data_IF_516494427970
#
_entry.id   IF_516494427970
#
_cell.length_a   1.000
_cell.length_b   1.000
_cell.length_c   1.000
_cell.angle_alpha   90.00
_cell.angle_beta   90.00
_cell.angle_gamma   90.00
#
_symmetry.space_group_name_H-M   'P 1'
#
loop_
_entity.id
_entity.type
_entity.pdbx_description
1 polymer ?
#
# COMPACT_ATOMS: atom_id res chain seq x y z
N UNK A 1 -36.71 -33.43 -33.99
CA UNK A 1 -36.59 -32.19 -34.57
C UNK A 1 -35.37 -31.99 -35.11
N UNK A 2 -35.17 -31.00 -36.21
CA UNK A 2 -33.79 -30.53 -36.11
C UNK A 2 -33.55 -29.46 -35.52
N UNK A 3 -32.69 -29.23 -35.10
CA UNK A 3 -32.49 -27.92 -34.12
C UNK A 3 -31.23 -27.10 -34.76
N UNK A 4 -30.92 -26.04 -34.17
CA UNK A 4 -29.50 -25.46 -35.11
C UNK A 4 -29.37 -24.51 -33.38
N UNK A 5 -27.61 -24.87 -33.34
CA UNK A 5 -26.95 -24.16 -32.68
C UNK A 5 -25.76 -23.06 -32.92
N UNK A 6 -26.19 -21.68 -32.39
CA UNK A 6 -25.10 -20.61 -32.95
C UNK A 6 -24.28 -19.69 -32.00
N UNK A 7 -23.20 -20.20 -31.57
CA UNK A 7 -22.02 -19.59 -31.20
C UNK A 7 -21.70 -18.04 -31.89
N UNK A 8 -21.77 -16.93 -30.80
CA UNK A 8 -21.68 -15.62 -31.57
C UNK A 8 -20.38 -15.54 -30.48
N UNK A 9 -18.97 -14.94 -31.39
CA UNK A 9 -17.99 -14.03 -30.66
C UNK A 9 -18.47 -12.42 -30.18
N UNK A 10 -17.62 -12.22 -29.40
CA UNK A 10 -17.91 -10.58 -29.18
C UNK A 10 -17.49 -9.55 -30.27
N UNK A 11 -16.64 -10.00 -30.71
CA UNK A 11 -16.77 -9.34 -32.38
C UNK A 11 -17.54 -9.66 -33.26
N UNK A 12 -18.81 -10.35 -33.42
CA UNK A 12 -19.88 -10.12 -33.87
C UNK A 12 -19.62 -11.56 -34.79
N UNK A 13 -18.65 -12.27 -35.24
CA UNK A 13 -18.62 -13.22 -35.86
C UNK A 13 -19.28 -14.88 -35.15
N UNK A 14 -19.89 -15.39 -36.22
CA UNK A 14 -21.19 -16.47 -35.91
C UNK A 14 -20.99 -17.91 -36.34
N UNK A 15 -21.00 -18.92 -35.90
CA UNK A 15 -20.87 -20.12 -36.13
C UNK A 15 -22.12 -20.66 -36.07
N UNK A 16 -22.71 -21.74 -36.68
CA UNK A 16 -23.55 -22.41 -36.21
C UNK A 16 -23.90 -23.65 -37.27
N UNK A 17 -24.57 -24.90 -36.11
CA UNK A 17 -24.52 -26.10 -36.45
C UNK A 17 -25.73 -26.70 -36.15
N UNK A 18 -25.98 -27.99 -36.97
CA UNK A 18 -27.14 -28.14 -36.74
C UNK A 18 -27.33 -29.92 -36.30
N UNK A 19 -28.11 -30.29 -35.31
CA UNK A 19 -27.91 -31.67 -35.10
C UNK A 19 -29.81 -31.84 -34.50
N UNK A 20 -29.98 -33.65 -34.80
CA UNK A 20 -30.99 -33.71 -34.83
C UNK A 20 -31.39 -34.36 -33.39
N UNK A 21 -32.32 -34.32 -32.49
CA UNK A 21 -32.76 -35.03 -31.48
C UNK A 21 -33.92 -36.20 -31.63
N UNK A 22 -33.99 -37.60 -31.65
CA UNK A 22 -34.36 -38.63 -32.34
C UNK A 22 -35.50 -38.84 -31.23
N UNK A 23 -35.66 -38.09 -30.00
CA UNK A 23 -36.82 -38.24 -29.30
C UNK A 23 -38.20 -37.14 -29.02
N UNK A 24 -39.83 -37.15 -29.69
CA UNK A 24 -40.54 -36.32 -29.23
C UNK A 24 -40.90 -35.58 -27.76
N UNK A 25 -40.01 -34.82 -27.36
CA UNK A 25 -40.26 -34.28 -25.92
C UNK A 25 -39.92 -32.53 -26.01
N UNK A 26 -40.64 -31.69 -24.85
CA UNK A 26 -40.33 -30.84 -25.45
C UNK A 26 -39.05 -30.37 -24.72
N UNK A 27 -38.15 -29.69 -25.50
CA UNK A 27 -36.68 -29.37 -24.46
C UNK A 27 -36.85 -29.14 -23.24
N UNK A 28 -36.54 -29.57 -22.36
CA UNK A 28 -36.10 -29.10 -20.99
C UNK A 28 -35.38 -27.61 -21.60
N UNK A 29 -35.77 -26.51 -20.40
CA UNK A 29 -35.33 -25.33 -20.61
C UNK A 29 -33.84 -25.46 -20.65
N UNK A 30 -32.68 -25.59 -21.37
CA UNK A 30 -31.13 -25.39 -21.60
C UNK A 30 -31.23 -24.34 -19.91
N UNK A 31 -30.42 -24.76 -18.43
CA UNK A 31 -29.80 -23.85 -17.87
C UNK A 31 -29.46 -22.66 -18.52
N UNK A 32 -29.85 -21.55 -18.25
CA UNK A 32 -28.45 -20.25 -18.88
C UNK A 32 -27.47 -20.44 -18.82
N UNK A 33 -26.19 -20.02 -19.73
CA UNK A 33 -24.62 -20.51 -18.78
C UNK A 33 -24.67 -19.17 -17.62
N UNK A 34 -24.32 -19.80 -16.93
CA UNK A 34 -23.69 -19.36 -15.57
C UNK A 34 -22.41 -18.26 -16.66
N UNK A 35 -23.23 -17.47 -15.79
CA UNK A 35 -21.89 -16.01 -16.49
C UNK A 35 -20.42 -16.61 -15.52
N UNK A 36 -19.58 -16.56 -16.51
CA UNK A 36 -17.62 -16.58 -16.00
C UNK A 36 -17.70 -14.81 -15.04
N UNK A 37 -17.25 -15.13 -14.06
CA UNK A 37 -16.95 -14.06 -13.24
C UNK A 37 -15.48 -13.50 -13.95
N UNK A 38 -15.46 -11.85 -13.99
CA UNK A 38 -14.20 -11.91 -14.42
C UNK A 38 -13.14 -11.69 -13.52
N UNK A 39 -11.94 -11.82 -13.80
CA UNK A 39 -11.20 -11.75 -12.34
C UNK A 39 -10.70 -10.32 -12.06
N UNK A 40 -10.50 -10.50 -10.69
CA UNK A 40 -9.62 -9.03 -9.80
C UNK A 40 -9.06 -7.96 -11.06
N UNK A 41 -9.41 -6.83 -10.91
CA UNK A 41 -8.88 -5.89 -11.82
C UNK A 41 -9.35 -4.45 -10.68
N UNK A 42 -8.23 -4.40 -9.70
CA UNK A 42 -7.90 -2.78 -9.25
C UNK A 42 -7.57 -1.84 -10.14
N UNK A 43 -7.93 -0.42 -9.28
CA UNK A 43 -7.85 0.67 -10.38
C UNK A 43 -8.09 1.70 -9.37
N UNK A 44 -6.77 2.21 -9.65
CA UNK A 44 -6.86 3.85 -9.07
C UNK A 44 -8.09 4.86 -9.92
N UNK A 45 -8.77 5.18 -9.42
CA UNK A 45 -9.85 6.08 -9.85
C UNK A 45 -9.23 7.62 -10.16
N UNK A 46 -9.07 8.55 -11.05
CA UNK A 46 -8.92 10.10 -11.03
C UNK A 46 -7.30 10.69 -10.46
N UNK A 47 -7.00 11.64 -10.82
CA UNK A 47 -5.88 11.92 -9.94
C UNK A 47 -6.72 11.99 -8.21
N UNK A 48 -5.07 11.97 -7.60
CA UNK A 48 -5.03 11.55 -5.93
C UNK A 48 -6.07 13.46 -6.18
N UNK A 49 -7.08 13.19 -4.69
CA UNK A 49 -7.10 14.64 -4.16
C UNK A 49 -6.00 15.01 -2.63
N UNK A 50 -5.64 16.60 -3.02
CA UNK A 50 -4.77 16.79 -2.00
C UNK A 50 -6.19 17.08 -1.14
N UNK A 51 -5.91 16.70 0.82
CA UNK A 51 -6.79 16.74 1.93
C UNK A 51 -5.80 17.84 2.60
N UNK A 52 -4.89 18.06 2.40
CA UNK A 52 -3.98 19.18 3.52
C UNK A 52 -4.42 20.24 3.03
N UNK A 53 -5.02 21.11 4.09
CA UNK A 53 -4.92 22.73 3.65
C UNK A 53 -4.11 23.63 2.99
N UNK A 54 -3.95 24.93 2.05
CA UNK A 54 -3.04 25.52 1.33
C UNK A 54 -2.97 26.35 2.90
N UNK A 55 -1.39 27.57 3.06
CA UNK A 55 -0.53 27.00 2.32
C UNK A 55 0.21 25.53 2.38
N UNK A 56 0.58 24.82 1.60
CA UNK A 56 1.51 23.49 1.34
C UNK A 56 2.98 24.26 1.64
N UNK A 57 4.36 23.55 2.51
CA UNK A 57 4.80 23.79 3.42
C UNK A 57 6.23 22.67 2.57
N UNK A 58 6.96 23.07 1.92
CA UNK A 58 7.72 21.68 1.65
C UNK A 58 8.49 21.21 3.12
N UNK A 59 8.85 19.78 3.24
CA UNK A 59 9.28 19.33 4.28
C UNK A 59 8.36 18.99 5.56
N UNK A 60 7.40 19.52 4.93
CA UNK A 60 5.91 19.03 5.94
C UNK A 60 4.96 18.26 5.40
N UNK A 61 4.39 17.42 6.70
CA UNK A 61 3.27 16.19 6.18
C UNK A 61 2.12 16.60 5.28
N UNK A 62 2.09 16.10 4.83
CA UNK A 62 0.99 16.47 3.41
C UNK A 62 0.20 15.07 3.59
N UNK A 63 -0.59 15.16 3.36
CA UNK A 63 -2.12 14.56 2.77
C UNK A 63 -3.23 14.25 1.81
N UNK A 64 -3.30 12.83 1.16
CA UNK A 64 -4.11 12.61 -0.26
C UNK A 64 -4.91 11.98 0.23
N UNK A 65 -6.06 11.89 -0.65
CA UNK A 65 -6.89 10.53 -0.29
C UNK A 65 -7.11 10.17 -2.65
N UNK A 66 -6.95 8.95 -2.33
CA UNK A 66 -7.16 8.53 -3.71
C UNK A 66 -8.31 7.28 -3.90
N UNK A 67 -8.77 7.50 -4.60
CA UNK A 67 -10.29 6.02 -4.98
C UNK A 67 -9.48 5.00 -5.53
N UNK A 68 -9.84 3.77 -4.92
CA UNK A 68 -9.74 2.56 -5.60
C UNK A 68 -10.91 1.68 -6.12
N UNK A 69 -10.95 0.74 -7.34
CA UNK A 69 -11.86 0.07 -7.24
C UNK A 69 -11.33 -1.22 -7.52
N UNK A 70 -12.04 -2.43 -6.89
CA UNK A 70 -12.25 -3.34 -7.89
C UNK A 70 -13.17 -3.15 -9.03
N UNK A 71 -12.96 -3.33 -10.56
CA UNK A 71 -13.59 -3.58 -11.47
C UNK A 71 -14.05 -5.05 -11.94
N UNK A 72 -13.70 -5.79 -11.36
CA UNK A 72 -13.43 -7.27 -11.35
C UNK A 72 -14.75 -7.63 -10.62
N UNK A 73 -15.28 -8.76 -11.14
CA UNK A 73 -16.38 -10.00 -10.34
C UNK A 73 -15.43 -10.42 -9.06
N UNK A 74 -14.31 -10.98 -9.44
CA UNK A 74 -13.59 -11.84 -8.34
C UNK A 74 -13.12 -11.05 -6.82
N UNK A 75 -13.72 -11.03 -5.65
CA UNK A 75 -12.99 -9.87 -4.86
C UNK A 75 -11.56 -10.47 -4.31
N UNK A 76 -10.30 -9.39 -4.13
CA UNK A 76 -9.50 -9.26 -3.47
C UNK A 76 -9.45 -9.48 -1.82
N UNK A 77 -8.90 -10.75 -1.41
CA UNK A 77 -9.36 -11.09 -0.01
C UNK A 77 -7.51 -11.12 0.73
N UNK A 78 -6.81 -10.69 -0.16
CA UNK A 78 -5.68 -10.47 0.42
C UNK A 78 -5.08 -9.31 0.83
N UNK A 79 -4.23 -8.94 1.57
CA UNK A 79 -4.00 -7.02 1.93
C UNK A 79 -3.15 -7.36 0.81
N UNK A 80 -3.25 -5.56 0.38
CA UNK A 80 -2.49 -5.17 -0.52
C UNK A 80 -2.36 -3.62 -0.46
N UNK A 81 -1.71 -2.94 -1.15
CA UNK A 81 -1.00 -1.70 -0.85
C UNK A 81 -1.61 -0.32 -1.61
N UNK A 82 -1.81 0.35 -1.20
CA UNK A 82 -2.42 2.02 -1.95
C UNK A 82 -0.63 2.88 -1.31
N UNK A 83 -0.15 3.20 -2.59
CA UNK A 83 0.86 4.03 -2.45
C UNK A 83 0.68 5.52 -3.01
N UNK A 84 1.16 6.58 -2.65
CA UNK A 84 1.21 8.21 -3.10
C UNK A 84 2.96 8.33 -3.47
N UNK A 85 3.24 9.37 -4.28
CA UNK A 85 4.42 9.35 -5.52
C UNK A 85 4.24 10.96 -5.70
N UNK A 86 5.18 11.49 -5.15
CA UNK A 86 5.25 12.94 -5.15
C UNK A 86 6.79 12.76 -6.39
N UNK A 87 6.70 13.54 -7.48
CA UNK A 87 7.70 13.36 -8.29
C UNK A 87 8.56 12.61 -8.51
N UNK A 88 7.52 11.32 -9.18
CA UNK A 88 8.45 10.02 -8.97
C UNK A 88 9.45 10.34 -10.32
N UNK A 89 10.36 10.17 -10.31
CA UNK A 89 11.22 9.78 -11.50
C UNK A 89 11.32 8.76 -12.56
N UNK A 90 10.76 7.62 -11.98
CA UNK A 90 10.48 6.18 -13.08
C UNK A 90 9.02 6.03 -13.08
N UNK A 91 8.00 6.01 -14.07
CA UNK A 91 7.04 5.54 -14.40
C UNK A 91 7.00 4.51 -15.35
N UNK A 92 6.71 3.37 -15.33
CA UNK A 92 6.20 2.53 -16.05
C UNK A 92 4.86 2.39 -16.27
N UNK A 93 4.59 1.51 -17.83
CA UNK A 93 3.19 1.35 -18.14
C UNK A 93 2.42 0.36 -16.93
N UNK A 94 2.65 -0.27 -16.11
CA UNK A 94 2.41 -1.08 -15.33
C UNK A 94 2.53 -0.74 -13.78
N UNK A 95 3.57 0.13 -13.44
CA UNK A 95 4.10 0.57 -11.76
C UNK A 95 5.21 1.55 -12.03
N UNK A 96 4.74 2.16 -10.80
CA UNK A 96 6.17 3.40 -10.35
C UNK A 96 6.57 1.99 -9.27
N UNK A 97 8.38 2.36 -9.28
CA UNK A 97 8.82 1.53 -8.17
C UNK A 97 8.57 1.85 -6.68
N UNK A 98 7.96 0.92 -5.73
CA UNK A 98 7.99 1.26 -4.84
C UNK A 98 8.94 1.63 -3.90
N UNK A 99 10.52 2.00 -4.74
CA UNK A 99 11.92 3.06 -4.11
C UNK A 99 11.29 4.18 -4.27
N UNK A 100 10.35 4.49 -5.22
CA UNK A 100 9.81 6.06 -5.22
C UNK A 100 8.99 6.23 -4.30
N UNK A 101 7.74 5.26 -3.94
CA UNK A 101 7.14 5.92 -2.68
C UNK A 101 7.44 6.59 -1.25
N UNK A 102 6.68 7.67 -1.48
CA UNK A 102 6.27 8.90 -0.70
C UNK A 102 5.32 8.71 1.03
N UNK A 103 4.82 7.65 0.61
CA UNK A 103 3.64 7.68 1.32
C UNK A 103 2.83 6.08 0.80
N UNK A 104 1.90 5.13 1.87
CA UNK A 104 1.23 4.70 1.58
C UNK A 104 0.13 4.62 2.89
N UNK A 105 -0.92 3.67 2.67
CA UNK A 105 -1.65 2.85 3.10
C UNK A 105 -1.92 1.31 2.97
N UNK A 106 -1.53 0.64 3.55
CA UNK A 106 -2.55 -1.22 3.20
C UNK A 106 -4.16 -0.99 3.34
N UNK A 107 -4.34 -2.39 2.28
CA UNK A 107 -5.92 -2.36 2.20
C UNK A 107 -6.23 -3.38 2.68
N UNK A 108 -7.18 -4.18 3.21
CA UNK A 108 -6.72 -5.53 3.72
C UNK A 108 -7.57 -6.30 2.74
N UNK A 109 -8.45 -6.00 1.88
CA UNK A 109 -9.01 -6.62 0.75
C UNK A 109 -10.20 -5.67 0.00
N UNK A 110 -10.39 -5.97 -1.24
CA UNK A 110 -11.52 -5.27 -1.68
C UNK A 110 -12.64 -5.92 -3.00
N UNK A 111 -13.86 -6.17 -2.03
CA UNK A 111 -14.64 -6.50 -2.93
C UNK A 111 -15.01 -6.41 -4.40
N UNK A 112 -15.11 -7.75 -5.34
CA UNK A 112 -15.64 -7.50 -6.79
C UNK A 112 -16.76 -6.28 -6.83
N UNK A 113 -16.49 -4.95 -7.95
CA UNK A 113 -17.16 -4.36 -8.12
C UNK A 113 -17.42 -3.00 -6.82
N UNK A 114 -16.71 -3.32 -5.82
CA UNK A 114 -16.68 -2.16 -4.88
C UNK A 114 -15.51 -1.53 -5.03
N UNK A 115 -15.73 -0.49 -4.74
CA UNK A 115 -14.83 1.13 -4.35
C UNK A 115 -14.36 1.70 -2.69
N UNK A 116 -13.26 1.72 -2.51
CA UNK A 116 -13.08 2.64 -1.60
C UNK A 116 -12.09 3.98 -1.59
N UNK A 117 -12.61 4.62 -0.47
CA UNK A 117 -11.33 5.70 -0.62
C UNK A 117 -10.47 5.82 0.80
N UNK A 118 -9.30 5.73 0.26
CA UNK A 118 -7.88 5.74 1.05
C UNK A 118 -7.72 7.13 0.83
N UNK A 119 -7.06 7.18 2.54
CA UNK A 119 -6.26 8.32 2.97
C UNK A 119 -4.84 7.75 2.68
N UNK A 120 -4.03 8.98 2.32
CA UNK A 120 -2.99 8.37 2.66
C UNK A 120 -1.88 9.75 3.24
N UNK A 121 -1.07 9.67 4.27
CA UNK A 121 -0.28 10.18 4.81
C UNK A 121 1.28 10.04 4.02
N UNK A 122 2.31 11.53 3.26
CA UNK A 122 3.30 11.34 2.84
C UNK A 122 3.89 12.50 4.48
N UNK A 123 4.99 11.76 4.97
CA UNK A 123 5.32 12.13 5.97
C UNK A 123 6.56 13.10 5.92
N UNK A 124 6.91 13.28 4.30
CA UNK A 124 8.38 14.05 4.35
C UNK A 124 8.15 15.15 3.37
N UNK A 125 6.37 15.20 2.73
CA UNK A 125 6.26 15.99 1.56
C UNK A 125 6.97 16.28 0.80
N UNK A 126 6.62 17.66 0.22
CA UNK A 126 7.44 18.19 -0.77
C UNK A 126 8.29 18.49 -0.55
N UNK A 127 9.56 18.03 -1.53
CA UNK A 127 10.99 19.00 -1.72
C UNK A 127 10.72 20.55 -2.03
N UNK A 128 11.93 21.60 -2.20
CA UNK A 128 11.95 22.83 -2.42
C UNK A 128 12.03 22.98 -3.88
N UNK A 129 12.00 21.74 -4.80
CA UNK A 129 12.15 22.08 -6.31
C UNK A 129 11.50 21.17 -6.93
N UNK A 130 10.70 21.12 -7.64
CA UNK A 130 9.99 21.78 -8.60
C UNK A 130 9.03 22.70 -7.40
N UNK A 131 8.55 24.20 -8.30
CA UNK A 131 7.11 25.07 -6.72
C UNK A 131 5.95 24.21 -7.50
N UNK A 132 5.55 23.54 -8.52
CA UNK A 132 4.82 22.77 -9.03
C UNK A 132 5.18 21.38 -9.38
N UNK A 133 4.44 20.54 -8.25
CA UNK A 133 4.92 19.47 -8.24
C UNK A 133 3.71 18.05 -8.88
N UNK A 134 4.16 17.24 -8.98
CA UNK A 134 2.89 15.60 -9.66
C UNK A 134 2.91 15.15 -8.70
N UNK A 135 1.78 14.78 -8.44
CA UNK A 135 1.50 13.02 -7.61
C UNK A 135 0.73 12.22 -8.12
N UNK A 136 1.21 11.26 -8.11
CA UNK A 136 0.55 10.09 -8.50
C UNK A 136 -0.19 9.06 -7.28
N UNK A 137 -1.24 8.09 -7.46
CA UNK A 137 -1.25 7.44 -6.65
C UNK A 137 -1.27 5.88 -7.48
N UNK A 138 -0.99 4.43 -6.95
CA UNK A 138 -0.96 3.48 -7.63
C UNK A 138 -1.54 2.43 -6.70
N UNK A 139 -2.62 1.53 -6.83
CA UNK A 139 -3.58 0.64 -6.43
C UNK A 139 -2.37 -0.60 -6.73
N UNK A 140 -2.58 -1.74 -6.11
CA UNK A 140 -1.09 -2.77 -5.82
C UNK A 140 0.05 -2.35 -6.00
N UNK A 141 0.58 -1.51 -5.36
CA UNK A 141 2.11 -1.10 -5.67
C UNK A 141 3.25 -1.72 -5.94
N UNK A 142 3.06 -3.16 -5.06
CA UNK A 142 3.83 -4.02 -4.82
C UNK A 142 3.83 -4.82 -5.89
N UNK A 143 2.35 -5.24 -6.19
CA UNK A 143 2.25 -6.02 -7.67
C UNK A 143 1.89 -7.77 -6.90
N UNK A 144 1.49 -7.47 -6.03
CA UNK A 144 1.00 -9.14 -5.01
C UNK A 144 -0.57 -9.64 -5.56
N UNK A 145 -0.99 -8.62 -6.40
CA UNK A 145 -2.35 -9.52 -6.45
C UNK A 145 -2.45 -9.68 -8.48
N UNK A 146 -3.00 -10.87 -8.68
CA UNK A 146 -2.77 -11.35 -10.06
C UNK A 146 -4.48 -10.79 -10.96
N UNK A 147 -4.41 -9.84 -11.59
CA UNK A 147 -5.42 -8.91 -12.28
C UNK A 147 -5.34 -9.04 -13.57
N UNK A 148 -6.58 -8.56 -14.16
CA UNK A 148 -7.25 -8.54 -15.49
C UNK A 148 -6.05 -7.94 -16.11
N UNK A 149 -5.81 -6.49 -15.39
CA UNK A 149 -5.10 -5.57 -16.32
C UNK A 149 -3.90 -5.16 -14.97
N UNK A 150 -2.86 -5.40 -15.29
CA UNK A 150 -2.02 -3.71 -14.27
C UNK A 150 -1.54 -2.38 -14.71
N UNK A 151 -1.93 -2.35 -16.23
CA UNK A 151 -1.87 -1.19 -16.84
C UNK A 151 -2.59 0.03 -16.30
N UNK A 152 -4.21 -0.19 -15.58
CA UNK A 152 -4.53 0.69 -14.99
C UNK A 152 -4.52 1.12 -13.06
N UNK A 153 -3.33 0.29 -13.06
CA UNK A 153 -3.24 0.45 -11.69
C UNK A 153 -2.91 1.82 -10.91
N UNK A 154 -2.02 2.77 -12.21
CA UNK A 154 -1.94 3.94 -12.11
C UNK A 154 -2.57 5.15 -11.92
N UNK A 155 -2.52 6.37 -11.35
CA UNK A 155 -3.64 7.55 -11.99
C UNK A 155 -3.68 8.31 -12.72
N UNK A 156 -3.95 8.99 -13.21
CA UNK A 156 -3.30 10.32 -14.16
C UNK A 156 -2.93 11.23 -13.01
N UNK A 157 -1.89 12.24 -13.06
CA UNK A 157 -1.51 12.95 -12.08
C UNK A 157 -2.24 14.18 -11.69
N UNK A 158 -2.27 14.42 -10.48
CA UNK A 158 -2.79 15.82 -9.35
C UNK A 158 -1.57 16.91 -9.62
N UNK A 159 -1.69 17.71 -10.05
CA UNK A 159 -1.02 19.09 -10.10
C UNK A 159 -0.96 19.54 -8.56
N UNK A 160 -0.06 20.06 -7.54
CA UNK A 160 0.04 20.49 -6.41
C UNK A 160 0.61 21.91 -6.93
N UNK A 161 0.18 23.28 -6.87
CA UNK A 161 0.76 24.74 -7.17
C UNK A 161 1.31 25.30 -6.05
N UNK A 162 2.31 25.90 -6.07
CA UNK A 162 2.88 26.52 -5.01
C UNK A 162 3.46 26.30 -3.73
N UNK A 163 4.00 25.02 -4.06
CA UNK A 163 4.80 24.76 -2.83
C UNK A 163 5.81 25.97 -1.91
N UNK A 164 5.20 26.33 -0.82
CA UNK A 164 5.99 27.10 -0.17
C UNK A 164 7.50 26.61 0.20
N UNK A 165 8.51 27.24 -0.40
CA UNK A 165 9.75 26.48 0.30
C UNK A 165 10.03 26.91 1.89
N UNK A 166 10.74 25.71 2.60
CA UNK A 166 11.33 25.84 3.91
C UNK A 166 12.58 25.65 3.90
N UNK A 167 13.09 25.63 4.73
CA UNK A 167 14.36 25.21 5.38
C UNK A 167 14.63 23.74 5.19
N UNK A 168 15.41 23.45 4.25
CA UNK A 168 15.94 21.66 4.12
C UNK A 168 15.95 21.22 5.09
N UNK A 169 15.57 19.94 5.90
CA UNK A 169 15.64 19.12 7.15
C UNK A 169 17.05 18.77 7.16
N UNK A 170 17.77 19.42 8.29
CA UNK A 170 19.30 18.27 8.17
C UNK A 170 18.95 16.66 8.48
N UNK A 171 19.78 16.27 7.41
CA UNK A 171 19.68 15.06 7.73
C UNK A 171 20.07 13.91 8.85
N UNK A 172 19.16 12.73 9.44
CA UNK A 172 19.69 12.08 10.57
C UNK A 172 21.17 11.33 9.96
N UNK A 173 21.89 11.40 11.55
CA UNK A 173 23.70 10.74 11.15
C UNK A 173 22.83 9.87 10.79
N UNK A 174 24.17 8.78 10.15
CA UNK A 174 24.06 7.65 9.70
C UNK A 174 24.66 6.53 11.28
N UNK A 175 23.99 5.91 11.92
CA UNK A 175 24.71 5.64 13.08
C UNK A 175 25.99 4.67 13.16
N UNK A 176 26.79 4.93 13.94
CA UNK A 176 28.43 4.79 14.19
C UNK A 176 28.82 3.24 15.45
N UNK A 177 27.51 2.98 15.53
CA UNK A 177 27.96 1.65 16.29
C UNK A 177 28.18 0.05 15.35
N UNK A 178 28.27 -0.96 16.09
CA UNK A 178 28.94 -1.73 15.96
C UNK A 178 28.21 -3.25 15.89
N UNK A 179 27.08 -3.08 16.30
CA UNK A 179 26.01 -4.19 16.79
C UNK A 179 24.56 -3.91 16.05
N UNK A 180 24.07 -4.83 16.43
CA UNK A 180 22.40 -4.55 15.37
C UNK A 180 21.68 -4.44 16.33
N UNK A 181 20.12 -4.02 16.08
CA UNK A 181 19.05 -4.07 16.70
C UNK A 181 17.80 -4.80 15.58
N UNK A 182 17.48 -6.20 15.59
CA UNK A 182 16.28 -6.54 15.24
C UNK A 182 15.17 -7.34 15.70
N UNK A 183 13.67 -7.82 15.00
CA UNK A 183 13.15 -8.70 15.42
C UNK A 183 12.04 -8.60 14.63
N UNK A 184 10.44 -9.03 14.84
CA UNK A 184 9.45 -9.55 14.10
C UNK A 184 8.70 -8.10 14.43
N UNK A 185 8.23 -7.41 13.38
CA UNK A 185 6.45 -6.99 13.67
C UNK A 185 5.35 -7.59 13.07
N UNK A 186 4.34 -7.26 14.09
CA UNK A 186 3.30 -7.94 14.00
C UNK A 186 2.19 -7.27 14.15
N UNK A 187 1.05 -7.62 13.47
CA UNK A 187 -0.35 -6.97 14.00
C UNK A 187 -1.24 -7.80 14.09
N UNK A 188 -1.90 -7.15 15.29
CA UNK A 188 -3.43 -8.02 15.62
C UNK A 188 -4.60 -7.33 15.13
N UNK A 189 -4.97 -8.30 14.12
CA UNK A 189 -6.68 -7.88 13.24
C UNK A 189 -7.31 -8.55 13.84
N UNK A 190 -7.27 -9.91 13.95
CA UNK A 190 -8.02 -11.13 14.47
C UNK A 190 -6.93 -12.62 14.88
N UNK A 191 -6.05 -12.70 14.48
CA UNK A 191 -4.90 -12.83 14.85
C UNK A 191 -3.26 -12.51 14.55
N UNK A 192 -2.34 -12.60 15.07
CA UNK A 192 -0.73 -12.01 14.96
C UNK A 192 -0.55 -12.43 14.11
N UNK A 193 -0.21 -11.30 13.22
CA UNK A 193 -0.08 -11.92 11.51
C UNK A 193 1.26 -10.79 11.60
N UNK A 194 2.81 -10.98 10.98
CA UNK A 194 3.41 -10.71 10.42
C UNK A 194 3.44 -9.61 9.73
N UNK A 195 3.71 -8.00 9.45
CA UNK A 195 3.33 -7.04 8.93
C UNK A 195 4.20 -6.27 7.93
N UNK A 196 4.10 -6.35 7.06
CA UNK A 196 4.82 -6.11 5.47
C UNK A 196 4.89 -4.49 5.42
N UNK A 197 5.91 -3.91 5.39
CA UNK A 197 6.38 -2.43 5.35
C UNK A 197 5.74 -1.81 6.75
N UNK A 198 5.70 -2.22 7.68
CA UNK A 198 5.30 -1.24 8.49
C UNK A 198 6.39 -0.78 9.37
N UNK A 199 5.99 0.73 9.52
CA UNK A 199 7.66 2.11 9.60
C UNK A 199 7.92 1.34 11.16
N UNK A 200 9.47 1.06 11.45
CA UNK A 200 9.74 1.01 12.66
C UNK A 200 10.53 1.91 13.04
N UNK A 201 10.30 2.54 14.15
CA UNK A 201 11.42 3.81 14.53
C UNK A 201 11.95 2.96 15.95
N UNK A 202 13.36 3.65 15.44
CA UNK A 202 14.71 3.54 16.52
C UNK A 202 14.76 4.96 17.38
N UNK A 203 14.59 4.82 18.93
CA UNK A 203 14.51 5.91 19.69
C UNK A 203 15.22 5.76 20.83
N UNK A 204 16.88 6.76 21.19
CA UNK A 204 17.05 7.01 22.69
C UNK A 204 16.71 7.99 23.38
N UNK A 205 15.91 7.98 23.96
CA UNK A 205 15.50 8.61 25.13
C UNK A 205 16.08 9.54 25.85
N UNK A 206 17.73 9.37 25.22
CA UNK A 206 18.88 10.57 26.49
C UNK A 206 19.37 11.19 25.37
N UNK A 207 18.76 11.20 23.96
CA UNK A 207 18.86 12.06 23.35
C UNK A 207 17.86 13.00 23.06
N UNK A 208 18.17 14.36 23.23
CA UNK A 208 17.17 15.93 23.66
C UNK A 208 16.45 15.47 22.32
N UNK A 209 15.15 16.23 22.41
CA UNK A 209 13.85 16.08 21.03
C UNK A 209 13.47 15.05 21.42
N UNK A 210 12.50 14.69 19.63
CA UNK A 210 12.11 13.81 19.71
C UNK A 210 13.16 11.98 19.57
N UNK A 211 14.45 12.02 19.82
CA UNK A 211 15.29 10.83 20.20
C UNK A 211 15.30 9.92 19.03
N UNK A 212 14.76 10.51 17.84
CA UNK A 212 14.57 9.69 16.60
C UNK A 212 15.90 9.39 16.68
N UNK A 213 16.67 8.00 16.42
CA UNK A 213 18.15 7.98 15.88
C UNK A 213 17.87 6.83 14.49
N UNK A 214 16.75 6.35 13.90
CA UNK A 214 16.47 5.35 12.57
C UNK A 214 15.23 4.75 12.31
N UNK A 215 14.81 5.04 11.29
CA UNK A 215 14.05 4.40 10.87
C UNK A 215 13.78 3.31 10.16
N UNK A 216 13.05 2.10 10.00
CA UNK A 216 13.60 1.18 8.53
C UNK A 216 11.64 0.96 8.23
N UNK A 217 11.61 -0.26 7.17
CA UNK A 217 10.07 -0.58 6.95
C UNK A 217 10.77 -2.45 7.55
N UNK A 218 9.59 -3.24 7.95
CA UNK A 218 10.13 -4.44 7.90
C UNK A 218 9.59 -5.28 6.30
N UNK A 219 9.70 -6.19 6.29
CA UNK A 219 10.10 -7.29 5.34
C UNK A 219 8.45 -7.79 5.17
N UNK A 220 8.59 -8.72 4.06
CA UNK A 220 7.11 -9.84 3.84
C UNK A 220 7.03 -10.83 4.85
N UNK A 221 8.05 -10.51 5.81
CA UNK A 221 7.62 -11.82 6.90
C UNK A 221 8.05 -10.73 7.98
N UNK A 222 7.46 -9.31 8.03
CA UNK A 222 8.03 -8.64 9.04
C UNK A 222 8.67 -8.59 9.70
N UNK A 223 10.11 -8.80 9.07
CA UNK A 223 11.36 -9.10 9.93
C UNK A 223 12.10 -7.05 9.77
N UNK A 224 12.41 -6.65 10.33
CA UNK A 224 13.36 -5.70 10.55
C UNK A 224 14.59 -5.39 11.15
N UNK A 225 15.62 -4.53 10.72
CA UNK A 225 17.05 -4.43 11.24
C UNK A 225 17.32 -3.20 11.25
N UNK A 226 18.01 -2.71 12.53
CA UNK A 226 19.09 -1.47 12.59
C UNK A 226 20.25 -1.71 12.58
N UNK A 227 20.97 -1.46 11.58
CA UNK A 227 22.61 -1.65 11.53
C UNK A 227 23.22 -0.99 11.92
N UNK A 228 24.87 -1.36 13.03
CA UNK A 228 25.62 -0.75 13.27
C UNK A 228 25.23 0.71 14.83
N UNK A 229 24.36 -0.35 15.55
CA UNK A 229 23.36 0.85 16.20
C UNK A 229 24.56 0.98 17.50
N UNK A 230 25.09 2.36 17.75
CA UNK A 230 25.43 2.01 19.18
C UNK A 230 25.23 1.62 19.95
N UNK A 231 26.13 1.97 21.51
CA UNK A 231 25.18 2.36 22.66
C UNK A 231 24.20 2.94 23.19
N UNK A 232 23.52 2.90 23.74
CA UNK A 232 22.14 3.96 24.18
C UNK A 232 22.92 4.84 24.93
N UNK A 233 22.65 6.64 24.96
CA UNK A 233 23.01 7.12 25.57
C UNK A 233 21.99 6.87 27.23
N UNK A 234 20.55 6.42 27.02
CA UNK A 234 19.93 6.46 27.94
C UNK A 234 20.28 4.93 28.63
N UNK A 235 20.50 4.83 30.16
CA UNK A 235 21.01 3.63 30.79
C UNK A 235 19.68 2.76 30.87
N UNK A 236 18.86 3.03 30.20
CA UNK A 236 17.30 1.98 29.98
C UNK A 236 17.70 1.53 28.69
N UNK A 237 18.63 1.56 27.69
CA UNK A 237 18.64 1.26 26.11
C UNK A 237 17.08 2.10 25.90
N UNK A 238 17.38 1.37 24.15
CA UNK A 238 16.34 2.04 23.32
C UNK A 238 15.04 1.91 23.36
N UNK A 239 14.25 2.75 23.18
CA UNK A 239 12.52 2.55 22.39
C UNK A 239 12.51 1.73 21.01
N UNK A 240 11.74 0.92 20.68
CA UNK A 240 11.79 0.86 19.42
C UNK A 240 10.09 0.72 19.29
N UNK A 241 9.68 1.48 18.28
CA UNK A 241 8.07 1.52 17.61
C UNK A 241 7.46 1.27 16.13
N UNK A 242 6.63 0.71 16.34
CA UNK A 242 6.75 0.48 14.55
C UNK A 242 4.73 0.81 14.38
N UNK A 243 4.79 1.02 13.48
CA UNK A 243 3.13 1.91 12.94
C UNK A 243 2.74 1.27 11.35
N UNK A 244 1.61 1.04 11.21
CA UNK A 244 0.59 0.26 10.04
C UNK A 244 -0.74 1.47 9.66
N UNK A 245 -0.56 1.88 8.60
CA UNK A 245 -2.28 1.90 8.10
C UNK A 245 -2.77 0.65 7.27
N UNK A 246 -3.70 0.31 8.03
CA UNK A 246 -5.18 -0.49 7.32
C UNK A 246 -5.76 -0.13 6.88
N UNK A 247 -6.50 0.05 5.99
CA UNK A 247 -8.23 0.44 6.08
C UNK A 247 -8.55 1.90 6.94
N UNK A 248 -7.59 3.03 6.65
CA UNK A 248 -7.84 4.33 7.25
C UNK A 248 -7.50 4.22 8.48
N UNK A 249 -7.50 2.92 9.10
CA UNK A 249 -7.25 2.67 10.50
C UNK A 249 -5.67 2.48 11.16
N UNK A 250 -5.18 3.19 12.30
CA UNK A 250 -4.10 2.78 12.79
C UNK A 250 -3.35 1.68 13.42
N UNK A 251 -2.64 1.82 13.34
CA UNK A 251 -1.75 -0.07 14.53
C UNK A 251 -0.73 0.87 14.69
N UNK A 252 -0.62 0.35 16.34
CA UNK A 252 0.88 0.69 16.64
C UNK A 252 1.21 -0.11 17.92
N UNK A 253 2.59 -0.09 18.05
CA UNK A 253 3.25 -1.02 19.17
C UNK A 253 4.25 -0.29 19.64
N UNK A 254 5.16 -0.66 20.44
CA UNK A 254 6.17 0.14 21.50
C UNK A 254 6.51 -1.07 22.54
N UNK A 255 8.12 -0.81 22.72
CA UNK A 255 9.01 -1.59 23.44
C UNK A 255 9.99 -0.94 23.48
N UNK A 256 10.33 -1.02 25.14
CA UNK A 256 11.20 -0.10 25.64
C UNK A 256 12.30 -0.93 26.04
N UNK A 257 13.42 -1.35 26.76
CA UNK A 257 14.83 -2.03 27.16
C UNK A 257 15.81 -2.36 26.41
N UNK A 258 15.82 -1.88 24.97
CA UNK A 258 16.56 -2.95 24.15
C UNK A 258 18.01 -2.19 24.22
N UNK A 259 19.22 -3.06 24.61
CA UNK A 259 20.67 -3.19 24.62
C UNK A 259 21.31 -3.86 23.35
N UNK A 260 21.75 -3.33 22.05
CA UNK A 260 22.56 -3.18 21.20
C UNK A 260 23.92 -4.74 21.21
N UNK A 261 23.70 -6.17 21.21
CA UNK A 261 22.89 -6.48 20.11
C UNK A 261 22.00 -7.01 20.63
N UNK A 262 20.71 -7.46 19.73
CA UNK A 262 19.76 -8.29 20.31
C UNK A 262 18.75 -8.30 18.49
N UNK A 263 18.73 -9.44 18.70
CA UNK A 263 17.33 -9.83 17.61
C UNK A 263 15.75 -10.11 18.04
N UNK A 264 15.73 -9.93 19.29
CA UNK A 264 14.33 -9.93 19.99
C UNK A 264 13.36 -9.32 20.39
N UNK A 265 13.46 -8.01 19.52
CA UNK A 265 13.00 -6.80 19.44
C UNK A 265 11.89 -6.95 18.63
N UNK A 266 10.86 -8.19 19.28
CA UNK A 266 9.23 -8.53 18.55
C UNK A 266 8.76 -7.04 19.03
N UNK A 267 8.00 -6.77 17.99
CA UNK A 267 6.92 -5.79 18.48
C UNK A 267 5.00 -6.29 18.04
N UNK A 268 4.40 -5.87 18.71
CA UNK A 268 2.93 -6.36 18.61
C UNK A 268 2.08 -4.78 18.50
N UNK A 269 1.69 -4.60 17.23
CA UNK A 269 1.08 -3.31 17.10
C UNK A 269 -0.98 -4.17 17.07
N UNK A 270 -1.51 -2.92 18.05
CA UNK A 270 -2.57 -3.30 18.10
C UNK A 270 -3.62 -1.98 17.71
N UNK A 271 -4.67 -1.78 17.59
CA UNK A 271 -5.49 -0.70 17.28
C UNK A 271 -5.03 0.59 18.07
N UNK A 272 -4.38 1.39 17.29
CA UNK A 272 -4.21 2.94 17.80
C UNK A 272 -3.35 4.10 16.97
N UNK A 273 -3.55 4.98 17.06
CA UNK A 273 -2.51 6.02 16.60
C UNK A 273 -1.12 6.18 16.43
N UNK A 274 -0.54 6.61 15.25
CA UNK A 274 0.55 5.98 15.02
C UNK A 274 1.48 7.64 15.78
N UNK A 275 2.38 6.97 16.43
CA UNK A 275 2.63 8.34 17.57
C UNK A 275 4.26 8.82 16.95
#
# INVERSE_FOLDING_TARGET
GTYTATAVASGGASYSDTFTIPCSGQPTSTPAPTATLSPADLVAISPPILISTPPIVAYQPVEFSVVITNTGDIDVSNQFFVDIYLDPSIILTDRIPVSESSGYTAVSGLGGGQSQTITILSQSGFDNTPTNHQVYGMVDSVMQISEASEINNITDPLTVNNVTPAATPTPTPELSGSNDISGVVQVLTSELLPQYRAFVTLIDPGIGGNGVVAVTQSDSEGLYTFSNVPTAINPTGYTVTACVVIDNSSFFGIRTGFNPPTNLANIFMVPGPCS
#
